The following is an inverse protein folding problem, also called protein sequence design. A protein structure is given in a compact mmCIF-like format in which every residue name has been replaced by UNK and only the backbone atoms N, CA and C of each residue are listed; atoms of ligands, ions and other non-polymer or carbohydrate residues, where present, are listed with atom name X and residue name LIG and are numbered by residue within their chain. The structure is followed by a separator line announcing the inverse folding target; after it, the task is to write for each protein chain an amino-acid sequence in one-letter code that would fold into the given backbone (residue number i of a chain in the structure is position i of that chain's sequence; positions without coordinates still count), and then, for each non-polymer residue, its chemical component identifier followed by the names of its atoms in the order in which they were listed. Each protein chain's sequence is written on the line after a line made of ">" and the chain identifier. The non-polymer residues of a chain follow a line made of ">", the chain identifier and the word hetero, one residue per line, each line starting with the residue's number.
data_IF_835977544706
#
_entry.id   IF_835977544706
#
_cell.length_a   1.000
_cell.length_b   1.000
_cell.length_c   1.000
_cell.angle_alpha   90.00
_cell.angle_beta   90.00
_cell.angle_gamma   90.00
#
_symmetry.space_group_name_H-M   'P 1'
#
loop_
_entity.id
_entity.type
_entity.pdbx_description
1 polymer ?
#
# COMPACT_ATOMS: atom_id res chain seq x y z
N UNK A 1 -2.69 -22.01 3.65
CA UNK A 1 -3.70 -21.23 2.83
C UNK A 1 -3.62 -19.95 2.35
N UNK A 2 -2.75 -19.59 1.77
CA UNK A 2 -2.42 -17.95 1.53
C UNK A 2 -2.81 -17.19 1.07
N UNK A 3 -3.78 -16.46 2.03
CA UNK A 3 -4.78 -15.00 2.27
C UNK A 3 -3.95 -13.95 1.97
N UNK A 4 -2.51 -14.28 2.16
CA UNK A 4 -1.44 -12.67 2.52
C UNK A 4 -1.23 -12.72 0.81
N UNK A 5 -1.23 -13.57 -0.53
CA UNK A 5 -1.02 -13.46 -1.58
C UNK A 5 -1.80 -12.50 -2.45
N UNK A 6 -2.96 -12.88 -1.95
CA UNK A 6 -4.30 -11.69 -2.15
C UNK A 6 -4.73 -10.80 -1.38
N UNK A 7 -4.26 -10.64 -0.30
CA UNK A 7 -4.63 -9.47 0.78
C UNK A 7 -4.08 -8.41 -0.25
N UNK A 8 -5.58 -7.21 0.32
CA UNK A 8 -5.20 -5.95 -0.25
C UNK A 8 -4.51 -5.23 1.18
N UNK A 9 -4.15 -3.71 0.82
CA UNK A 9 -3.76 -3.16 1.48
C UNK A 9 -4.01 -1.55 1.21
N UNK A 10 -4.44 -0.74 2.11
CA UNK A 10 -4.60 0.34 1.82
C UNK A 10 -3.47 1.02 2.34
N UNK A 11 -2.65 1.56 1.27
CA UNK A 11 -1.21 2.85 1.52
C UNK A 11 -2.29 4.80 1.55
N UNK A 12 -1.36 5.19 2.41
CA UNK A 12 -1.79 6.30 3.07
C UNK A 12 -0.38 7.29 2.86
N UNK A 13 -0.65 8.46 2.15
CA UNK A 13 0.53 9.04 2.21
C UNK A 13 0.46 10.59 2.41
N UNK A 14 0.85 11.31 3.58
CA UNK A 14 0.54 12.33 3.62
C UNK A 14 1.23 13.58 3.22
N UNK A 15 2.60 12.81 2.68
CA UNK A 15 3.50 13.84 1.70
C UNK A 15 3.04 13.73 0.41
N UNK A 16 2.82 12.58 -0.17
CA UNK A 16 2.16 12.70 -1.82
C UNK A 16 0.65 13.23 -1.69
N UNK A 17 -0.19 13.38 -2.98
CA UNK A 17 -1.34 13.22 -3.12
C UNK A 17 -1.15 12.37 -4.12
N UNK A 18 -2.61 12.10 -3.65
CA UNK A 18 -3.82 10.67 -3.89
C UNK A 18 -3.43 10.66 -5.84
N UNK A 19 -3.37 10.92 -6.79
CA UNK A 19 -3.11 10.94 -7.95
C UNK A 19 -1.45 11.26 -8.31
N UNK A 20 -0.38 11.51 -7.28
CA UNK A 20 1.07 11.58 -7.25
C UNK A 20 1.46 9.80 -7.19
N UNK A 21 0.77 9.20 -5.88
CA UNK A 21 1.00 7.93 -5.43
C UNK A 21 0.05 6.99 -6.78
N UNK A 22 -1.02 7.06 -7.30
CA UNK A 22 -1.46 7.03 -8.77
C UNK A 22 -1.02 6.60 -9.55
N UNK A 23 -0.21 8.14 -9.93
CA UNK A 23 0.91 7.62 -11.07
C UNK A 23 2.44 7.15 -10.91
N UNK A 24 2.41 6.98 -9.56
CA UNK A 24 4.08 6.24 -9.13
C UNK A 24 3.46 4.70 -9.25
N UNK A 25 2.29 4.26 -8.61
CA UNK A 25 2.17 2.72 -8.80
C UNK A 25 1.76 2.45 -10.47
N UNK A 26 1.16 3.45 -11.11
CA UNK A 26 0.92 3.50 -12.50
C UNK A 26 2.55 2.70 -13.12
N UNK A 27 3.44 3.44 -13.00
CA UNK A 27 4.82 3.56 -13.36
C UNK A 27 5.55 2.32 -12.90
N UNK A 28 5.50 2.14 -11.92
CA UNK A 28 5.91 0.28 -11.34
C UNK A 28 5.30 -0.60 -12.07
N UNK A 29 4.19 -0.58 -12.83
CA UNK A 29 3.07 -1.76 -13.40
C UNK A 29 2.66 -2.49 -11.77
N UNK A 30 2.56 -1.23 -10.87
CA UNK A 30 1.75 -2.12 -9.78
C UNK A 30 0.03 -2.27 -10.10
N UNK A 31 -0.10 -3.53 -9.46
CA UNK A 31 -1.58 -3.79 -8.91
C UNK A 31 -2.18 -2.70 -7.61
N UNK A 32 -3.26 -2.26 -8.11
CA UNK A 32 -3.80 -0.75 -7.45
C UNK A 32 -5.32 -0.77 -7.39
N UNK A 33 -5.91 -0.91 -6.80
CA UNK A 33 -7.54 -0.34 -6.87
C UNK A 33 -7.61 1.21 -5.76
N UNK A 34 -8.31 1.79 -7.09
CA UNK A 34 -8.96 2.81 -6.39
C UNK A 34 -10.51 3.32 -5.96
N UNK A 35 -10.49 2.76 -4.50
CA UNK A 35 -11.48 3.17 -3.65
C UNK A 35 -12.54 4.54 -3.17
N UNK A 36 -12.96 5.15 -3.71
CA UNK A 36 -13.20 6.77 -3.83
C UNK A 36 -11.91 7.59 -3.34
N UNK A 37 -11.55 7.64 -1.90
CA UNK A 37 -10.28 8.46 -1.73
C UNK A 37 -9.77 7.49 -1.09
N UNK A 38 -9.32 5.96 -0.91
CA UNK A 38 -8.23 4.78 -0.53
C UNK A 38 -8.00 4.45 -1.43
N UNK A 39 -6.34 4.53 -1.71
CA UNK A 39 -5.71 3.50 -2.47
C UNK A 39 -5.34 1.90 -1.68
N UNK A 40 -5.90 1.15 -2.26
CA UNK A 40 -6.27 -0.37 -2.32
C UNK A 40 -4.89 -0.95 -3.49
N UNK A 41 -3.47 -2.12 -2.33
CA UNK A 41 -2.91 -2.57 -3.12
C UNK A 41 -3.04 -3.87 -2.38
N UNK A 42 -2.27 -4.61 -3.79
CA UNK A 42 -2.17 -5.96 -4.16
C UNK A 42 -0.84 -6.27 -3.25
N UNK A 43 -0.52 -7.21 -2.17
CA UNK A 43 0.85 -7.31 -2.13
C UNK A 43 1.67 -6.19 -1.59
N UNK A 44 2.27 -5.92 -0.33
CA UNK A 44 2.67 -4.55 0.25
C UNK A 44 3.98 -4.43 0.02
N UNK A 45 4.86 -5.32 -0.47
CA UNK A 45 6.49 -5.72 -0.52
C UNK A 45 6.65 -4.98 -1.57
N UNK A 46 6.40 -5.17 -3.06
CA UNK A 46 7.12 -4.32 -3.70
C UNK A 46 6.69 -2.54 -3.65
N UNK A 47 5.42 -2.46 -2.89
CA UNK A 47 4.83 -1.05 -2.66
C UNK A 47 5.96 -0.33 -1.55
N UNK A 48 6.49 -1.31 -0.32
CA UNK A 48 7.56 -0.88 0.10
C UNK A 48 8.80 -0.12 -0.87
N UNK A 49 9.05 -1.44 -1.74
CA UNK A 49 10.80 -0.94 -2.19
C UNK A 49 10.46 -0.10 -3.03
N UNK A 50 9.50 0.46 -3.56
CA UNK A 50 8.84 1.47 -4.36
C UNK A 50 9.32 3.01 -3.60
N UNK A 51 8.24 2.49 -2.89
CA UNK A 51 8.02 3.97 -1.56
C UNK A 51 9.49 4.06 -0.92
N UNK A 52 10.45 3.31 -1.05
CA UNK A 52 11.31 3.24 0.57
C UNK A 52 12.93 3.71 -0.57
N UNK A 53 12.86 3.50 -2.16
CA UNK A 53 13.70 3.81 -3.10
C UNK A 53 13.25 5.46 -3.41
N UNK A 54 11.77 6.02 -2.94
CA UNK A 54 11.87 7.03 -3.82
C UNK A 54 11.87 8.19 -2.51
N UNK A 55 11.91 7.46 -0.97
CA UNK A 55 12.24 8.08 0.17
C UNK A 55 11.24 8.73 0.39
N UNK A 56 9.96 8.03 0.13
CA UNK A 56 8.15 8.68 0.79
C UNK A 56 7.46 8.03 1.77
N UNK A 57 7.88 8.58 2.89
CA UNK A 57 7.36 8.36 4.47
C UNK A 57 5.62 7.63 3.69
N UNK A 58 5.42 6.50 4.10
CA UNK A 58 4.25 5.91 3.73
C UNK A 58 3.00 5.04 5.08
N UNK A 59 1.60 5.02 5.15
CA UNK A 59 1.52 4.10 6.10
C UNK A 59 0.91 3.25 5.52
N UNK A 60 0.25 1.99 5.40
CA UNK A 60 -0.43 0.46 5.05
C UNK A 60 -0.95 0.09 6.04
N UNK A 61 -2.52 -0.26 5.82
CA UNK A 61 -3.33 -1.00 6.52
C UNK A 61 -3.88 -2.41 5.72
N UNK A 62 -3.62 -3.51 6.80
CA UNK A 62 -4.32 -4.75 5.70
C UNK A 62 -5.86 -4.52 5.91
N UNK A 63 -6.08 -4.31 4.55
CA UNK A 63 -7.93 -4.23 4.00
C UNK A 63 -8.21 -5.86 4.61
N UNK A 64 -8.81 -6.14 5.22
CA UNK A 64 -9.51 -7.52 5.55
C UNK A 64 -9.00 -7.90 6.78
N UNK A 65 -7.87 -7.67 7.72
CA UNK A 65 -7.60 -8.05 9.27
C UNK A 65 -7.99 -7.04 10.31
N UNK A 66 -9.04 -7.03 10.90
CA UNK A 66 -9.58 -6.80 12.56
C UNK A 66 -8.82 -7.69 13.22
N UNK A 67 -7.05 -7.24 13.06
CA UNK A 67 -6.70 -7.91 14.37
C UNK A 67 -4.77 -7.46 14.08
N UNK A 68 -4.99 -6.27 15.23
CA UNK A 68 -3.69 -5.88 15.89
C UNK A 68 -2.62 -6.62 15.94
N UNK A 69 -1.63 -6.39 15.13
CA UNK A 69 -0.34 -7.20 14.62
C UNK A 69 0.67 -6.06 14.87
N UNK A 70 0.98 -5.06 15.68
CA UNK A 70 1.83 -4.09 16.19
C UNK A 70 2.61 -4.71 17.04
N UNK A 71 3.41 -6.66 16.92
CA UNK A 71 4.35 -6.91 17.56
C UNK A 71 5.68 -6.44 17.07
N UNK A 72 5.99 -5.16 18.40
CA UNK A 72 7.12 -3.99 18.40
C UNK A 72 7.72 -5.62 18.98
N UNK A 73 8.55 -5.67 18.80
CA UNK A 73 9.99 -5.94 19.44
C UNK A 73 11.31 -6.83 19.00
#
# INVERSE_FOLDING_TARGET
>A
MDDDANAKYKIYTEDLSMKSLMTLLKLNDLAFECQKHDILVKGIEKIKQVLGQEGIPFTYEKAGLSEVLFNGN
#
